data_IF_481422655634
#
_entry.id   IF_481422655634
#
_cell.length_a   1.000
_cell.length_b   1.000
_cell.length_c   1.000
_cell.angle_alpha   90.00
_cell.angle_beta   90.00
_cell.angle_gamma   90.00
#
_symmetry.space_group_name_H-M   'P 1'
#
loop_
_entity.id
_entity.type
_entity.pdbx_description
1 polymer ?
#
# COMPACT_ATOMS: atom_id res chain seq x y z
N UNK A 1 -2.63 -3.05 -16.47
CA UNK A 1 -3.56 -4.31 -15.82
C UNK A 1 -3.86 -5.16 -16.51
N UNK A 2 -3.64 -6.27 -15.12
CA UNK A 2 -3.59 -7.98 -15.26
C UNK A 2 -4.84 -8.63 -14.66
N UNK A 3 -5.61 -9.54 -15.00
CA UNK A 3 -6.35 -10.42 -14.74
C UNK A 3 -6.03 -12.08 -14.77
N UNK A 4 -6.36 -12.32 -13.53
CA UNK A 4 -6.34 -13.99 -12.97
C UNK A 4 -7.77 -14.20 -13.14
N UNK A 5 -8.31 -15.50 -13.95
CA UNK A 5 -9.33 -15.50 -14.11
C UNK A 5 -10.35 -16.90 -13.06
N UNK A 6 -10.98 -16.80 -11.81
CA UNK A 6 -11.31 -17.54 -11.10
C UNK A 6 -12.75 -17.75 -11.02
N UNK A 7 -13.50 -18.92 -11.59
CA UNK A 7 -14.80 -18.87 -12.59
C UNK A 7 -15.50 -18.70 -11.26
N UNK A 8 -16.97 -18.38 -11.50
CA UNK A 8 -17.61 -18.36 -10.30
C UNK A 8 -17.69 -17.68 -9.29
N UNK A 9 -16.81 -16.61 -8.50
CA UNK A 9 -15.65 -16.07 -7.32
C UNK A 9 -16.90 -15.20 -7.15
N UNK A 10 -17.16 -15.30 -6.32
CA UNK A 10 -18.46 -14.31 -5.30
C UNK A 10 -17.36 -13.05 -4.64
N UNK A 11 -16.05 -13.18 -5.19
CA UNK A 11 -15.20 -11.67 -4.63
C UNK A 11 -14.40 -11.31 -5.83
N UNK A 12 -13.57 -10.45 -5.84
CA UNK A 12 -12.33 -10.22 -6.22
C UNK A 12 -11.15 -9.40 -5.41
N UNK A 13 -10.29 -10.27 -5.22
CA UNK A 13 -9.03 -9.62 -5.22
C UNK A 13 -8.34 -8.61 -6.02
N UNK A 14 -8.04 -7.19 -5.36
CA UNK A 14 -7.54 -6.12 -6.25
C UNK A 14 -6.21 -6.16 -5.50
N UNK A 15 -5.36 -5.51 -6.27
CA UNK A 15 -3.34 -5.68 -5.73
C UNK A 15 -3.39 -4.50 -6.55
N UNK A 16 -3.03 -3.28 -5.85
CA UNK A 16 -2.79 -1.93 -6.80
C UNK A 16 -1.02 -1.55 -6.02
N UNK A 17 0.27 -1.57 -7.18
CA UNK A 17 1.01 -1.65 -6.55
C UNK A 17 2.39 -1.12 -7.72
N UNK A 18 3.45 -0.95 -7.17
CA UNK A 18 5.04 -0.61 -7.78
C UNK A 18 6.08 -0.84 -6.92
N UNK A 19 7.10 -0.73 -8.01
CA UNK A 19 8.49 -1.23 -6.76
C UNK A 19 8.86 0.39 -6.20
N UNK A 20 9.88 0.32 -5.50
CA UNK A 20 10.22 1.66 -4.76
C UNK A 20 11.40 1.54 -4.55
N UNK A 21 12.17 2.25 -3.63
CA UNK A 21 13.62 2.40 -3.17
C UNK A 21 13.73 0.66 -2.39
N UNK A 22 14.97 0.24 -2.71
CA UNK A 22 15.70 -0.52 -1.49
C UNK A 22 15.24 -0.57 -0.44
N UNK A 23 15.68 -2.05 0.32
CA UNK A 23 15.54 -1.62 1.64
C UNK A 23 17.04 -1.78 2.13
N UNK A 24 16.85 -0.86 3.32
CA UNK A 24 17.94 -0.84 3.93
C UNK A 24 18.39 1.39 3.41
N UNK A 25 17.26 1.92 2.35
CA UNK A 25 17.30 2.73 2.01
C UNK A 25 17.10 3.81 3.34
N UNK A 26 17.40 5.00 3.29
CA UNK A 26 17.04 6.06 4.38
C UNK A 26 15.66 6.53 3.78
N UNK A 27 15.08 6.46 2.51
CA UNK A 27 14.11 6.93 2.08
C UNK A 27 12.63 6.72 2.67
N UNK A 28 12.99 4.60 2.72
CA UNK A 28 11.75 3.64 2.98
C UNK A 28 11.57 3.88 4.08
N UNK A 29 11.71 4.38 5.64
CA UNK A 29 11.44 4.66 6.18
C UNK A 29 10.26 6.01 6.59
N UNK A 30 10.65 7.00 5.34
CA UNK A 30 9.93 8.17 5.50
C UNK A 30 8.90 7.95 4.41
N UNK A 31 8.75 7.20 3.28
CA UNK A 31 7.79 6.69 2.79
C UNK A 31 7.08 5.59 3.54
N UNK A 32 7.30 5.10 4.78
CA UNK A 32 6.35 4.48 5.44
C UNK A 32 5.76 5.38 6.12
N UNK A 33 5.98 6.11 7.12
CA UNK A 33 5.63 7.25 7.19
C UNK A 33 4.37 7.48 6.33
N UNK A 34 4.54 8.00 5.47
CA UNK A 34 3.68 8.46 4.26
C UNK A 34 2.55 7.60 4.20
N UNK A 35 2.82 6.21 3.70
CA UNK A 35 1.73 5.21 3.62
C UNK A 35 0.77 5.03 4.77
N UNK A 36 1.39 5.19 6.00
CA UNK A 36 0.91 5.11 7.24
C UNK A 36 -1.15 5.72 7.15
N UNK A 37 -0.99 6.68 6.44
CA UNK A 37 -2.39 7.58 6.18
C UNK A 37 -3.26 6.99 4.85
N UNK A 38 -2.13 6.43 4.13
CA UNK A 38 -2.58 5.80 2.71
C UNK A 38 -3.58 4.64 3.24
N UNK A 39 -3.45 3.30 3.70
CA UNK A 39 -3.06 1.86 4.17
C UNK A 39 -3.02 1.44 5.29
N UNK A 40 -2.48 2.31 5.79
CA UNK A 40 -1.77 1.50 7.46
C UNK A 40 -2.20 1.35 8.73
N UNK A 41 -3.92 1.17 8.30
CA UNK A 41 -4.57 1.07 9.66
C UNK A 41 -5.90 1.17 9.36
N UNK A 42 -6.89 1.27 10.43
CA UNK A 42 -8.37 1.13 10.42
C UNK A 42 -8.70 2.28 10.26
N UNK A 43 -7.84 3.70 10.85
CA UNK A 43 -8.00 4.94 9.78
C UNK A 43 -7.25 5.38 8.93
N UNK A 44 -6.67 4.49 7.98
CA UNK A 44 -6.29 5.35 6.97
C UNK A 44 -7.29 5.43 5.68
N UNK A 45 -6.90 5.67 4.47
CA UNK A 45 -8.16 6.01 3.75
C UNK A 45 -8.80 5.00 3.22
N UNK A 46 -8.06 4.57 2.51
CA UNK A 46 -8.33 2.67 1.89
C UNK A 46 -9.58 2.24 2.58
N UNK A 47 -8.81 2.09 4.02
CA UNK A 47 -9.73 1.22 4.82
C UNK A 47 -10.97 1.78 5.25
N UNK A 48 -10.57 3.33 5.49
CA UNK A 48 -11.71 4.24 6.17
C UNK A 48 -13.27 4.04 4.56
N UNK A 49 -12.97 4.26 3.27
CA UNK A 49 -13.53 4.61 2.25
C UNK A 49 -14.18 2.94 1.48
N UNK A 50 -13.47 2.31 1.56
CA UNK A 50 -13.92 0.64 1.05
C UNK A 50 -14.71 0.09 2.45
N UNK A 51 -14.03 -0.26 3.38
CA UNK A 51 -14.82 -0.44 4.52
C UNK A 51 -16.46 0.52 4.79
N UNK A 52 -15.51 1.07 5.69
CA UNK A 52 -16.79 1.79 6.61
C UNK A 52 -17.76 2.82 6.10
N UNK A 53 -17.15 3.61 5.21
CA UNK A 53 -18.45 3.96 4.33
C UNK A 53 -18.68 3.51 3.01
N UNK A 54 -18.63 2.57 2.48
CA UNK A 54 -19.25 1.83 1.09
C UNK A 54 -19.69 0.75 1.66
N UNK A 55 -18.50 -0.50 2.32
CA UNK A 55 -19.05 -1.59 3.21
C UNK A 55 -18.90 -2.52 2.13
N UNK A 56 -17.47 -2.25 0.89
CA UNK A 56 -17.55 -3.00 -0.03
C UNK A 56 -16.23 -4.18 0.30
N UNK A 57 -15.64 -4.63 1.87
CA UNK A 57 -15.04 -4.94 2.06
C UNK A 57 -14.76 -5.53 3.84
N UNK A 58 -14.20 -6.31 3.95
CA UNK A 58 -14.01 -6.30 5.47
C UNK A 58 -12.34 -5.42 5.89
N UNK A 59 -11.59 -5.40 4.65
CA UNK A 59 -10.62 -4.59 5.19
C UNK A 59 -9.97 -4.34 3.90
N UNK A 60 -8.87 -3.39 3.86
CA UNK A 60 -8.30 -2.19 2.55
C UNK A 60 -7.10 -1.81 2.93
N UNK A 61 -5.73 -2.51 2.94
CA UNK A 61 -4.31 -1.58 3.41
C UNK A 61 -3.79 -1.69 2.34
N UNK A 62 -2.48 -1.16 2.81
CA UNK A 62 -1.29 -0.79 2.01
C UNK A 62 -0.15 -1.33 2.49
N UNK A 63 1.17 -1.53 1.78
CA UNK A 63 1.99 -2.08 2.60
C UNK A 63 3.35 -2.27 1.93
N UNK A 64 4.55 -2.06 2.47
CA UNK A 64 5.80 -1.74 1.89
C UNK A 64 6.44 -2.59 2.33
N UNK A 65 6.52 -3.94 1.76
CA UNK A 65 7.20 -5.18 1.63
C UNK A 65 8.84 -5.46 1.37
N UNK A 66 10.03 -4.47 2.73
CA UNK A 66 11.28 -4.44 2.67
C UNK A 66 11.78 -5.48 1.41
N UNK A 67 12.45 -4.96 0.51
CA UNK A 67 13.52 -6.38 -0.09
C UNK A 67 14.33 -5.30 -0.69
N UNK A 68 16.09 -6.88 -0.72
CA UNK A 68 17.04 -5.91 -0.86
C UNK A 68 17.25 -5.02 -1.86
N UNK A 69 16.76 -5.17 -3.29
CA UNK A 69 16.91 -4.78 -4.43
C UNK A 69 15.46 -3.54 -4.97
N UNK A 70 14.55 -3.89 -4.67
CA UNK A 70 13.50 -3.23 -4.41
C UNK A 70 12.75 -3.09 -3.85
N UNK A 71 11.68 -2.32 -2.73
CA UNK A 71 10.85 -2.70 -2.00
C UNK A 71 9.33 -2.60 -2.89
N UNK A 72 8.44 -3.63 -2.87
CA UNK A 72 7.31 -3.54 -3.43
C UNK A 72 6.16 -2.89 -2.38
N UNK A 73 5.63 -1.64 -3.05
CA UNK A 73 4.32 -1.01 -2.71
C UNK A 73 3.34 -1.68 -3.54
N UNK A 74 2.62 -1.97 -2.29
CA UNK A 74 1.35 -2.55 -2.83
C UNK A 74 -0.11 -2.40 -1.96
N UNK A 75 -1.35 -1.73 -2.27
CA UNK A 75 -2.62 -1.21 -1.75
C UNK A 75 -3.47 -2.54 -2.38
N UNK A 76 -3.92 -3.30 -1.18
CA UNK A 76 -4.74 -4.59 -1.57
C UNK A 76 -6.17 -4.70 -0.72
N UNK A 77 -7.07 -5.05 -1.47
CA UNK A 77 -8.40 -5.33 -1.04
C UNK A 77 -9.01 -6.67 -1.09
N UNK A 78 -9.99 -7.67 -0.81
CA UNK A 78 -10.88 -8.38 -1.03
C UNK A 78 -12.34 -7.66 -0.95
N UNK A 79 -12.98 -7.51 -2.46
CA UNK A 79 -14.41 -7.31 -2.28
C UNK A 79 -15.13 -7.75 -2.94
N UNK A 80 -16.74 -7.82 -3.11
CA UNK A 80 -17.64 -8.61 -3.45
C UNK A 80 -17.34 -8.21 -4.78
N UNK A 81 -17.66 -9.26 -5.77
CA UNK A 81 -17.28 -9.15 -7.01
C UNK A 81 -17.97 -8.22 -7.91
N UNK A 82 -19.41 -7.74 -7.59
CA UNK A 82 -20.52 -6.59 -8.04
C UNK A 82 -20.12 -5.30 -7.62
N UNK A 83 -19.35 -5.27 -6.93
CA UNK A 83 -18.73 -3.66 -6.90
C UNK A 83 -16.72 -3.58 -7.03
N UNK A 84 -16.70 -4.64 -7.78
CA UNK A 84 -15.38 -4.78 -8.18
C UNK A 84 -14.52 -3.48 -8.93
N UNK A 85 -15.54 -2.81 -9.99
CA UNK A 85 -14.76 -1.40 -10.76
C UNK A 85 -15.14 -0.36 -9.95
N UNK A 86 -15.65 -0.59 -9.43
CA UNK A 86 -16.14 0.96 -8.21
C UNK A 86 -15.21 0.75 -7.31
N UNK A 87 -14.76 -0.15 -6.34
CA UNK A 87 -13.55 -0.32 -5.79
C UNK A 87 -12.05 0.12 -6.55
N UNK A 88 -11.73 -0.69 -7.95
CA UNK A 88 -10.99 -0.02 -8.83
C UNK A 88 -10.75 1.22 -8.67
N UNK A 89 -11.77 2.13 -8.78
CA UNK A 89 -11.98 3.41 -9.33
C UNK A 89 -11.50 4.27 -7.83
N UNK A 90 -11.99 4.02 -7.01
CA UNK A 90 -11.62 4.17 -5.58
C UNK A 90 -10.29 3.90 -5.43
N UNK A 91 -9.60 2.85 -5.26
CA UNK A 91 -8.39 2.67 -5.28
C UNK A 91 -6.81 3.34 -6.46
N UNK A 92 -7.72 3.80 -7.59
CA UNK A 92 -6.99 4.52 -8.34
C UNK A 92 -7.10 6.30 -7.66
N UNK A 93 -8.11 6.75 -7.42
CA UNK A 93 -8.47 8.42 -6.91
C UNK A 93 -7.80 8.41 -5.96
N UNK A 94 -7.73 7.60 -5.12
CA UNK A 94 -7.39 7.79 -3.30
C UNK A 94 -5.52 8.01 -3.53
N UNK A 95 -5.17 6.82 -4.61
CA UNK A 95 -3.95 7.20 -4.95
C UNK A 95 -3.45 8.40 -5.68
N UNK A 96 -4.59 8.58 -6.69
CA UNK A 96 -3.59 9.49 -7.11
C UNK A 96 -4.11 11.28 -6.46
N UNK A 97 -5.04 11.20 -6.07
CA UNK A 97 -5.14 12.21 -4.86
C UNK A 97 -4.73 12.33 -3.57
N UNK A 98 -3.50 11.35 -3.12
CA UNK A 98 -3.35 11.16 -1.89
C UNK A 98 -2.62 12.76 -1.89
N UNK A 99 -1.19 12.95 -2.13
CA UNK A 99 -0.37 14.27 -2.34
C UNK A 99 -1.11 15.17 -1.55
N UNK A 100 -2.40 15.47 -2.63
CA UNK A 100 -2.79 16.85 -2.81
C UNK A 100 -3.70 16.89 -1.58
N UNK A 101 -4.30 15.95 -0.63
CA UNK A 101 -5.05 15.40 0.15
C UNK A 101 -4.33 15.25 1.69
N UNK A 102 -3.17 15.26 1.63
CA UNK A 102 -2.32 14.56 2.61
C UNK A 102 -1.75 16.20 3.41
N UNK A 103 -2.38 16.09 4.54
CA UNK A 103 -2.52 17.15 5.79
C UNK A 103 -2.01 17.47 6.94
N UNK A 104 -1.49 18.67 7.52
CA UNK A 104 -0.68 18.31 9.26
C UNK A 104 -1.35 17.29 9.79
N UNK A 105 -2.85 17.02 9.89
CA UNK A 105 -3.53 16.47 10.89
C UNK A 105 -3.08 15.11 10.90
N UNK A 106 -2.55 14.76 9.18
CA UNK A 106 -2.37 13.69 8.89
C UNK A 106 -0.78 13.05 9.19
N UNK A 107 -0.03 13.79 8.74
CA UNK A 107 1.46 14.05 9.67
C UNK A 107 1.14 13.93 11.35
N UNK A 108 0.71 14.69 12.05
CA UNK A 108 0.58 14.38 13.42
C UNK A 108 0.09 13.25 13.96
N UNK A 109 -0.92 12.62 13.30
CA UNK A 109 -1.91 11.64 13.99
C UNK A 109 -0.21 10.43 13.86
N UNK A 110 0.26 10.22 12.45
CA UNK A 110 1.04 9.23 12.25
C UNK A 110 2.25 8.96 12.99
N UNK A 111 2.86 10.63 12.98
CA UNK A 111 4.11 10.61 14.41
C UNK A 111 3.87 10.52 15.65
N UNK A 112 2.53 10.95 15.92
CA UNK A 112 1.87 10.42 17.45
C UNK A 112 2.02 8.70 17.58
N UNK A 113 1.21 8.05 16.43
CA UNK A 113 0.98 6.56 16.15
C UNK A 113 2.37 5.83 16.52
N UNK A 114 3.42 6.14 15.87
CA UNK A 114 4.67 5.73 15.61
C UNK A 114 5.53 5.79 16.95
N UNK A 115 5.52 7.27 17.10
CA UNK A 115 6.17 7.35 18.57
C UNK A 115 5.87 6.40 19.83
N UNK A 116 4.77 6.49 19.84
CA UNK A 116 3.83 6.01 20.92
C UNK A 116 4.29 4.04 20.65
N UNK A 117 4.34 3.77 19.17
CA UNK A 117 4.44 2.37 19.12
C UNK A 117 5.87 1.79 19.37
N UNK A 118 6.58 2.87 19.04
CA UNK A 118 8.31 2.54 19.30
C UNK A 118 8.83 2.18 20.61
N UNK A 119 7.82 2.69 21.54
CA UNK A 119 8.12 2.08 23.17
C UNK A 119 8.09 0.58 23.06
N UNK A 120 6.72 -0.11 22.25
CA UNK A 120 6.23 -1.25 22.29
C UNK A 120 7.29 -2.43 22.08
N UNK A 121 7.82 -1.80 20.72
CA UNK A 121 8.93 -2.46 20.18
C UNK A 121 9.75 -3.05 21.05
N UNK A 122 9.90 -2.31 22.27
CA UNK A 122 11.28 -3.25 22.89
C UNK A 122 10.75 -3.97 24.16
N UNK A 123 9.50 -4.14 24.25
CA UNK A 123 8.62 -5.00 25.54
C UNK A 123 8.88 -6.71 24.74
N UNK A 124 8.93 -6.98 23.69
CA UNK A 124 8.81 -8.39 23.27
C UNK A 124 10.06 -8.59 22.63
N UNK A 125 10.52 -9.69 22.85
CA UNK A 125 11.36 -10.33 22.68
C UNK A 125 11.52 -10.87 20.91
N UNK A 126 10.36 -11.15 20.40
CA UNK A 126 10.22 -11.77 18.83
C UNK A 126 10.09 -10.30 18.58
N UNK A 127 10.26 -8.64 18.53
CA UNK A 127 10.39 -8.05 18.54
C UNK A 127 11.57 -7.45 18.14
N UNK A 128 12.33 -7.50 18.94
CA UNK A 128 13.63 -7.40 19.37
C UNK A 128 15.01 -8.40 18.33
N UNK A 129 14.52 -10.15 17.97
CA UNK A 129 14.85 -10.51 16.68
C UNK A 129 14.39 -10.47 15.29
N UNK A 130 13.22 -9.43 15.16
CA UNK A 130 12.82 -9.36 13.93
C UNK A 130 13.78 -8.22 13.92
N UNK A 131 14.04 -7.36 14.65
CA UNK A 131 14.64 -5.79 14.23
C UNK A 131 15.88 -5.79 13.84
N UNK A 132 16.73 -6.63 14.82
CA UNK A 132 17.97 -7.30 14.76
C UNK A 132 18.47 -8.21 13.26
N UNK A 133 17.33 -9.19 12.91
CA UNK A 133 17.23 -9.69 11.68
C UNK A 133 17.33 -8.38 10.37
N UNK A 134 16.15 -7.52 10.65
CA UNK A 134 16.28 -6.53 9.49
C UNK A 134 17.43 -5.69 9.53
N UNK A 135 18.17 -5.23 10.83
CA UNK A 135 19.34 -4.80 10.58
C UNK A 135 20.29 -5.33 9.65
N UNK A 136 20.40 -6.86 10.67
CA UNK A 136 21.91 -7.33 9.49
C UNK A 136 21.28 -7.43 7.73
N UNK A 137 19.49 -7.93 8.01
CA UNK A 137 19.94 -8.70 6.57
C UNK A 137 20.01 -7.09 5.16
N UNK A 138 19.77 -5.72 5.82
CA UNK A 138 19.30 -4.99 5.82
C UNK A 138 20.40 -3.64 5.10
N UNK A 139 21.43 -4.15 6.31
CA UNK A 139 22.89 -3.39 6.26
C UNK A 139 22.75 -1.91 7.34
N UNK A 140 21.14 -1.86 8.20
CA UNK A 140 20.99 -0.79 8.95
C UNK A 140 21.93 -0.43 9.91
N UNK A 141 22.12 0.61 10.58
CA UNK A 141 23.82 0.83 11.56
C UNK A 141 22.77 0.66 12.90
N UNK A 142 23.56 0.52 13.78
CA UNK A 142 23.33 0.32 15.37
C UNK A 142 22.54 1.98 15.56
N UNK A 143 22.78 3.09 14.98
CA UNK A 143 21.88 4.28 15.17
C UNK A 143 19.96 3.90 14.21
N UNK A 144 20.14 2.98 13.88
CA UNK A 144 18.60 2.78 12.85
C UNK A 144 17.55 3.16 14.24
N UNK A 145 17.49 3.18 15.03
CA UNK A 145 15.79 3.42 16.03
C UNK A 145 16.32 5.08 16.08
N UNK A 146 17.31 5.79 16.30
CA UNK A 146 17.71 6.75 16.50
C UNK A 146 17.53 7.78 14.92
N UNK A 147 17.64 7.30 14.02
CA UNK A 147 17.59 7.94 12.79
C UNK A 147 15.79 7.74 12.37
N UNK A 148 15.51 6.77 12.72
CA UNK A 148 13.99 7.05 12.34
C UNK A 148 12.91 7.71 13.73
N UNK A 149 13.65 8.14 14.59
CA UNK A 149 13.21 9.62 15.62
C UNK A 149 13.50 10.24 15.22
N UNK A 150 14.70 10.46 14.69
CA UNK A 150 14.89 11.98 13.88
C UNK A 150 14.01 11.96 12.86
N UNK A 151 13.83 11.41 11.69
CA UNK A 151 12.97 11.68 10.76
C UNK A 151 11.55 12.12 11.14
N UNK A 152 10.75 10.95 12.43
CA UNK A 152 9.57 11.14 13.14
C UNK A 152 9.63 12.89 13.47
N UNK A 153 10.24 12.90 13.69
CA UNK A 153 10.75 14.83 14.66
C UNK A 153 10.60 16.26 13.72
N UNK A 154 11.91 15.43 12.54
CA UNK A 154 11.90 16.33 11.28
C UNK A 154 11.53 16.34 9.95
N UNK A 155 10.55 15.53 9.76
CA UNK A 155 9.80 15.20 8.40
C UNK A 155 8.46 16.58 8.34
N UNK A 156 8.57 17.37 7.12
CA UNK A 156 7.42 18.32 7.35
C UNK A 156 6.36 18.13 6.42
N UNK A 157 4.78 18.67 6.58
CA UNK A 157 4.14 18.43 5.55
C UNK A 157 4.50 18.70 3.82
N UNK A 158 5.14 19.29 3.67
CA UNK A 158 5.71 19.64 2.19
C UNK A 158 6.74 18.26 1.39
N UNK A 159 7.13 17.81 2.56
CA UNK A 159 8.27 16.89 2.40
C UNK A 159 7.61 15.69 2.15
N UNK A 160 6.68 15.04 3.00
CA UNK A 160 5.66 14.15 3.44
C UNK A 160 4.60 14.27 2.02
N UNK A 161 4.50 15.05 1.26
CA UNK A 161 3.69 15.52 0.43
C UNK A 161 4.70 14.75 -1.06
N UNK A 162 5.62 15.80 -1.02
CA UNK A 162 6.73 15.22 -2.40
C UNK A 162 6.88 13.82 -2.14
N UNK A 163 7.13 13.09 -0.77
CA UNK A 163 6.93 11.70 -1.02
C UNK A 163 5.91 10.89 -1.61
N UNK A 164 5.08 11.68 -1.32
CA UNK A 164 3.44 11.10 -2.12
C UNK A 164 3.16 11.27 -3.36
N UNK A 165 4.05 12.59 -3.98
CA UNK A 165 3.88 12.39 -5.69
C UNK A 165 5.00 11.37 -6.35
N UNK A 166 5.66 11.47 -5.65
CA UNK A 166 6.93 10.58 -6.19
C UNK A 166 6.64 8.86 -6.46
N UNK A 167 5.78 8.50 -5.42
CA UNK A 167 5.47 7.35 -4.58
C UNK A 167 4.16 6.40 -5.24
N UNK A 168 3.43 7.44 -4.91
CA UNK A 168 1.59 7.14 -5.22
C UNK A 168 1.06 7.61 -6.46
N UNK A 169 1.05 6.96 -7.41
CA UNK A 169 0.57 7.66 -8.79
C UNK A 169 0.02 6.25 -9.24
N UNK A 170 -1.08 5.94 -9.39
CA UNK A 170 -1.90 4.97 -9.81
C UNK A 170 -1.89 4.91 -11.42
N UNK A 171 -1.28 5.91 -11.83
CA UNK A 171 -1.45 5.65 -13.88
C UNK A 171 0.24 4.52 -13.98
N UNK A 172 1.07 4.63 -12.85
CA UNK A 172 2.22 4.43 -13.05
C UNK A 172 2.50 3.18 -12.08
N UNK A 173 1.33 2.42 -11.84
CA UNK A 173 0.89 1.05 -11.10
C UNK A 173 0.83 0.10 -11.71
N UNK A 174 0.72 -0.85 -11.00
CA UNK A 174 0.05 -2.65 -11.69
C UNK A 174 -0.59 -2.50 -11.07
N UNK A 175 -2.12 -2.97 -12.21
CA UNK A 175 -3.51 -3.03 -11.48
C UNK A 175 -3.04 -5.10 -11.49
N UNK A 176 -3.40 -5.81 -10.57
CA UNK A 176 -3.90 -7.02 -10.44
C UNK A 176 -5.26 -7.56 -9.90
N UNK A 177 -6.07 -8.18 -10.15
CA UNK A 177 -7.19 -8.00 -10.36
C UNK A 177 -7.22 -9.86 -10.46
N UNK A 178 -7.75 -10.43 -9.48
CA UNK A 178 -8.22 -12.06 -9.25
C UNK A 178 -9.96 -12.17 -9.06
N UNK A 179 -10.61 -12.75 -9.96
CA UNK A 179 -11.84 -12.59 -10.07
C UNK A 179 -12.68 -13.36 -11.31
N UNK A 180 -13.73 -13.34 -10.92
CA UNK A 180 -14.80 -14.05 -12.33
C UNK A 180 -14.91 -13.38 -13.44
N UNK A 181 -14.26 -13.83 -14.67
CA UNK A 181 -13.73 -12.96 -15.52
C UNK A 181 -15.25 -12.73 -16.51
N UNK A 182 -15.92 -13.55 -16.36
CA UNK A 182 -17.52 -13.47 -17.41
C UNK A 182 -17.81 -12.65 -17.05
N UNK A 183 -18.15 -11.92 -15.68
CA UNK A 183 -18.85 -10.75 -15.20
C UNK A 183 -17.94 -9.39 -14.97
N UNK A 184 -16.65 -9.59 -14.73
CA UNK A 184 -16.07 -8.29 -14.51
C UNK A 184 -15.05 -7.72 -15.99
N UNK A 185 -14.57 -8.46 -16.51
CA UNK A 185 -13.59 -8.42 -18.16
C UNK A 185 -13.92 -6.91 -18.47
N UNK A 186 -15.35 -7.53 -19.16
CA UNK A 186 -16.09 -5.77 -19.98
C UNK A 186 -15.87 -5.13 -19.15
N UNK A 187 -16.34 -4.79 -17.38
CA UNK A 187 -16.75 -3.96 -16.28
C UNK A 187 -15.61 -3.59 -15.98
N UNK A 188 -14.57 -4.16 -16.09
CA UNK A 188 -13.59 -3.13 -15.40
C UNK A 188 -12.23 -2.43 -16.75
N UNK A 189 -12.55 -2.36 -17.71
CA UNK A 189 -12.05 -1.63 -18.92
C UNK A 189 -12.71 -0.13 -19.38
N UNK A 190 -13.62 -0.11 -18.23
CA UNK A 190 -14.68 1.40 -17.82
C UNK A 190 -13.40 2.15 -16.81
N UNK A 191 -12.05 1.46 -16.51
CA UNK A 191 -11.56 2.30 -15.26
C UNK A 191 -10.70 3.02 -16.42
N UNK A 192 -10.36 2.55 -17.65
CA UNK A 192 -9.67 3.60 -18.51
C UNK A 192 -8.10 3.34 -18.90
N UNK A 193 -7.42 1.92 -18.44
CA UNK A 193 -6.64 1.45 -18.51
C UNK A 193 -6.43 0.45 -19.46
N UNK A 194 -7.24 0.63 -20.43
CA UNK A 194 -7.16 -0.57 -22.01
C UNK A 194 -7.79 -2.20 -21.31
N UNK A 195 -7.26 -2.73 -22.53
CA UNK A 195 -7.85 -4.53 -21.97
C UNK A 195 -6.80 -4.94 -20.88
N UNK A 196 -7.43 -5.44 -19.94
CA UNK A 196 -6.53 -6.25 -19.27
C UNK A 196 -5.42 -7.48 -20.12
N UNK A 197 -4.80 -7.37 -19.46
CA UNK A 197 -3.76 -8.88 -19.64
C UNK A 197 -4.11 -10.21 -18.77
N UNK A 198 -4.34 -11.13 -19.61
CA UNK A 198 -5.20 -11.95 -18.69
C UNK A 198 -3.66 -13.29 -18.55
N UNK A 199 -3.88 -13.28 -17.46
CA UNK A 199 -2.62 -14.35 -16.62
C UNK A 199 -3.06 -15.86 -16.23
N UNK A 200 -2.62 -16.74 -16.26
CA UNK A 200 -2.93 -17.95 -15.27
C UNK A 200 -2.59 -17.80 -13.77
N UNK A 201 -3.03 -19.07 -13.29
CA UNK A 201 -2.67 -18.94 -11.33
C UNK A 201 -1.02 -19.07 -10.93
N UNK A 202 -0.14 -19.12 -12.20
CA UNK A 202 1.10 -19.27 -12.40
C UNK A 202 2.09 -17.87 -12.77
N UNK A 203 0.96 -16.80 -13.10
CA UNK A 203 1.03 -15.11 -13.76
C UNK A 203 1.69 -15.30 -14.96
N UNK A 204 1.41 -16.55 -15.80
CA UNK A 204 1.72 -16.72 -17.42
C UNK A 204 0.89 -16.25 -18.10
N UNK A 205 1.26 -15.16 -19.15
CA UNK A 205 0.06 -14.61 -20.16
C UNK A 205 -0.60 -16.01 -21.14
N UNK A 206 -2.03 -15.92 -20.94
CA UNK A 206 -2.68 -16.87 -21.86
C UNK A 206 -3.18 -15.87 -22.87
N UNK A 207 -2.82 -16.49 -23.93
CA UNK A 207 -3.14 -15.88 -25.89
C UNK A 207 -4.70 -15.85 -25.64
#
# INVERSE_FOLDING_TARGET
MFFIDIPDSKQSAISVGTLTVPGGSPELFKLSVVNNRLGGGMEARLMRTLRLEKGYTYGARSFLRENTFQTPFYAYSQVRSNVTLESLKIFRDIINGYAESYNNQDLEITKNKLIKGNALRFERLASLINMLDTMSKFGYPDTYIQNEQEVLTSIGLDEARSIARLNFNANKMYFVIAGDAKTQLNRIEELGYGKPIILDREGNKIN
#
